data_IF_881371887499
#
_entry.id   IF_881371887499
#
_cell.length_a   1.000
_cell.length_b   1.000
_cell.length_c   1.000
_cell.angle_alpha   90.00
_cell.angle_beta   90.00
_cell.angle_gamma   90.00
#
_symmetry.space_group_name_H-M   'P 1'
#
loop_
_entity.id
_entity.type
_entity.pdbx_description
1 polymer ?
#
# COMPACT_ATOMS: atom_id res chain seq x y z
N UNK A 1 4.16 -0.73 25.60
CA UNK A 1 2.98 -0.43 25.92
C UNK A 1 1.71 -1.03 24.74
N UNK A 2 0.70 -1.58 24.88
CA UNK A 2 0.15 -1.55 24.10
C UNK A 2 -0.42 -0.45 23.20
N UNK A 3 -0.92 0.31 24.04
CA UNK A 3 -1.68 1.48 23.35
C UNK A 3 -0.71 2.66 22.57
N UNK A 4 0.81 2.35 22.89
CA UNK A 4 1.48 3.39 22.12
C UNK A 4 1.73 2.74 21.13
N UNK A 5 1.98 0.83 21.04
CA UNK A 5 2.36 0.36 19.91
C UNK A 5 1.50 0.40 19.10
N UNK A 6 0.15 0.20 19.26
CA UNK A 6 -0.98 0.25 18.24
C UNK A 6 -1.31 1.90 17.90
N UNK A 7 -0.55 3.47 18.34
CA UNK A 7 -0.79 4.22 17.70
C UNK A 7 0.12 4.59 17.29
N UNK A 8 1.50 4.18 16.94
CA UNK A 8 2.55 3.93 16.24
C UNK A 8 2.06 3.12 14.84
N UNK A 9 1.72 2.33 15.14
CA UNK A 9 1.12 1.30 13.55
C UNK A 9 -0.39 2.59 12.98
N UNK A 10 -0.74 2.77 13.98
CA UNK A 10 -1.97 3.81 13.23
C UNK A 10 -0.54 5.03 12.12
N UNK A 11 -0.24 5.50 12.50
CA UNK A 11 -0.05 7.10 12.12
C UNK A 11 1.09 6.33 11.09
N UNK A 12 1.28 5.23 11.02
CA UNK A 12 2.37 4.40 9.92
C UNK A 12 1.43 4.78 8.72
N UNK A 13 -0.04 3.83 8.72
CA UNK A 13 -0.53 4.03 7.85
C UNK A 13 -1.82 4.99 7.50
N UNK A 14 -1.33 6.14 8.56
CA UNK A 14 -1.98 7.40 7.61
C UNK A 14 -0.83 7.78 7.10
N UNK A 15 0.81 8.09 7.77
CA UNK A 15 1.47 8.28 6.64
C UNK A 15 1.44 7.34 5.38
N UNK A 16 1.30 6.41 5.29
CA UNK A 16 1.50 5.97 3.73
C UNK A 16 0.13 5.81 2.88
N UNK A 17 -1.00 6.16 3.56
CA UNK A 17 -1.88 6.98 2.73
C UNK A 17 -1.59 8.33 2.25
N UNK A 18 -1.35 9.16 3.01
CA UNK A 18 -0.68 10.42 2.58
C UNK A 18 0.10 10.75 0.91
N UNK A 19 1.12 9.30 1.38
CA UNK A 19 2.13 9.29 0.54
C UNK A 19 1.58 8.65 -0.83
N UNK A 20 0.44 7.68 -0.95
CA UNK A 20 -0.08 7.40 -2.08
C UNK A 20 -0.82 8.82 -2.56
N UNK A 21 -1.72 9.61 -2.01
CA UNK A 21 -2.53 10.64 -2.15
C UNK A 21 -1.27 11.96 -2.90
N UNK A 22 -0.36 11.38 -2.13
CA UNK A 22 0.67 13.01 -2.81
C UNK A 22 1.02 12.96 -4.26
N UNK A 23 1.43 11.13 -4.34
CA UNK A 23 2.01 10.98 -5.49
C UNK A 23 0.89 10.77 -6.71
N UNK A 24 -0.26 10.43 -6.12
CA UNK A 24 -1.27 10.53 -7.53
C UNK A 24 -1.26 11.82 -7.75
N UNK A 25 -1.70 12.93 -6.89
CA UNK A 25 -1.43 14.33 -7.28
C UNK A 25 -0.39 14.30 -7.85
N UNK A 26 0.67 14.29 -8.19
CA UNK A 26 1.76 14.97 -8.59
C UNK A 26 1.99 14.17 -9.78
N UNK A 27 1.04 12.72 -10.32
CA UNK A 27 1.21 11.81 -11.19
C UNK A 27 2.60 11.37 -11.48
N UNK A 28 3.13 11.33 -10.08
CA UNK A 28 4.37 10.42 -9.69
C UNK A 28 4.03 8.75 -10.24
N UNK A 29 3.92 7.94 -10.71
CA UNK A 29 2.99 6.45 -11.10
C UNK A 29 4.74 5.88 -10.43
N UNK A 30 5.62 6.33 -10.49
CA UNK A 30 6.89 5.17 -9.41
C UNK A 30 6.45 5.20 -8.30
N UNK A 31 6.08 5.98 -7.91
CA UNK A 31 6.11 6.30 -6.25
C UNK A 31 4.29 5.70 -5.98
N UNK A 32 3.85 6.33 -6.86
CA UNK A 32 2.19 4.89 -6.37
C UNK A 32 2.47 3.60 -6.49
N UNK A 33 3.31 3.31 -7.07
CA UNK A 33 3.56 1.19 -7.15
C UNK A 33 4.18 1.20 -6.15
N UNK A 34 5.23 2.20 -5.63
CA UNK A 34 5.51 1.68 -4.71
C UNK A 34 4.90 1.65 -3.16
N UNK A 35 3.83 2.31 -3.63
CA UNK A 35 2.91 2.07 -2.50
C UNK A 35 2.19 0.84 -2.14
N UNK A 36 2.19 0.37 -3.43
CA UNK A 36 0.93 -0.85 -3.61
C UNK A 36 1.44 -2.25 -2.60
N UNK A 37 3.06 -2.17 -2.66
CA UNK A 37 3.04 -3.61 -1.75
C UNK A 37 2.77 -3.48 -0.37
N UNK A 38 3.03 -2.19 0.23
CA UNK A 38 2.40 -2.04 1.71
C UNK A 38 0.95 -2.06 1.71
N UNK A 39 0.39 -2.00 0.89
CA UNK A 39 -1.40 -1.69 0.42
C UNK A 39 -1.73 -2.99 0.41
N UNK A 40 -1.17 -3.99 -0.49
CA UNK A 40 -1.49 -5.29 -0.19
C UNK A 40 -1.26 -6.42 0.81
N UNK A 41 -0.27 -5.71 1.77
CA UNK A 41 -0.46 -6.49 3.00
C UNK A 41 -1.68 -5.97 3.80
N UNK A 42 -1.87 -4.81 3.93
CA UNK A 42 -3.05 -4.17 4.72
C UNK A 42 -4.06 -4.99 4.54
N UNK A 43 -4.15 -4.67 2.93
CA UNK A 43 -5.80 -5.48 2.25
C UNK A 43 -5.90 -6.89 2.73
N UNK A 44 -4.74 -7.45 2.45
CA UNK A 44 -4.83 -9.12 3.36
C UNK A 44 -4.97 -9.46 4.83
N UNK A 45 -4.21 -8.80 5.36
CA UNK A 45 -4.32 -8.65 7.26
C UNK A 45 -6.31 -7.81 7.64
N UNK A 46 -6.31 -6.96 6.57
CA UNK A 46 -7.85 -7.14 7.21
C UNK A 46 -8.81 -7.52 6.36
N UNK A 47 -8.53 -9.29 5.91
CA UNK A 47 -9.79 -10.23 4.88
C UNK A 47 -9.77 -9.83 3.46
N UNK A 48 -9.27 -8.26 3.00
CA UNK A 48 -9.74 -8.04 1.76
C UNK A 48 -8.58 -8.52 0.80
N UNK A 49 -8.79 -9.87 0.47
CA UNK A 49 -8.16 -11.21 -0.23
C UNK A 49 -8.38 -10.57 -1.67
N UNK A 50 -9.05 -10.11 -2.74
CA UNK A 50 -9.53 -9.74 -3.44
C UNK A 50 -8.31 -8.39 -4.38
N UNK A 51 -8.71 -7.54 -3.43
CA UNK A 51 -7.66 -6.10 -3.45
C UNK A 51 -5.85 -6.68 -3.11
N UNK A 52 -5.83 -7.52 -2.48
CA UNK A 52 -4.01 -7.49 -2.18
C UNK A 52 -3.65 -8.74 -3.53
N UNK A 53 -4.58 -9.51 -3.78
CA UNK A 53 -4.31 -10.41 -4.99
C UNK A 53 -4.51 -9.59 -6.15
N UNK A 54 -5.48 -8.93 -6.57
CA UNK A 54 -5.28 -7.63 -7.65
C UNK A 54 -3.92 -6.52 -7.23
N UNK A 55 -3.59 -6.18 -6.88
CA UNK A 55 -2.37 -5.33 -6.79
C UNK A 55 -1.17 -6.32 -6.61
N UNK A 56 -1.03 -7.63 -6.42
CA UNK A 56 0.24 -8.00 -6.80
C UNK A 56 0.11 -8.67 -7.74
N UNK A 57 -0.93 -9.39 -8.49
CA UNK A 57 -0.80 -9.34 -9.91
C UNK A 57 -0.39 -8.47 -10.89
N UNK A 58 -0.92 -7.14 -10.12
CA UNK A 58 -0.46 -5.78 -11.19
C UNK A 58 0.70 -5.88 -11.15
N UNK A 59 1.86 -5.63 -10.41
CA UNK A 59 2.95 -5.49 -9.87
C UNK A 59 3.40 -6.30 -10.70
N UNK A 60 3.30 -7.73 -9.95
CA UNK A 60 3.97 -8.57 -11.00
C UNK A 60 4.07 -8.94 -12.72
N UNK A 61 2.52 -8.47 -13.49
CA UNK A 61 2.94 -8.31 -14.63
C UNK A 61 3.67 -7.00 -14.80
N UNK A 62 3.16 -6.16 -14.19
CA UNK A 62 4.30 -4.57 -14.75
C UNK A 62 5.55 -4.54 -14.88
N UNK A 63 6.01 -5.61 -13.47
CA UNK A 63 8.10 -5.26 -13.32
C UNK A 63 8.71 -7.04 -13.92
N UNK A 64 7.61 -7.96 -14.20
CA UNK A 64 8.39 -9.16 -14.78
C UNK A 64 7.76 -9.80 -15.71
N UNK A 65 6.47 -9.22 -16.34
CA UNK A 65 6.31 -9.87 -17.82
C UNK A 65 6.29 -8.30 -19.07
N UNK A 66 6.09 -7.19 -18.93
CA UNK A 66 6.44 -6.33 -19.43
C UNK A 66 7.98 -5.49 -19.38
#
# INVERSE_FOLDING_TARGET
DEVFENQQLKQQYFLLYEELTIAMNAGDIGRVEDCFLPWAFIFRGCGKHKYATQMLRFLHNLYFVY
#
